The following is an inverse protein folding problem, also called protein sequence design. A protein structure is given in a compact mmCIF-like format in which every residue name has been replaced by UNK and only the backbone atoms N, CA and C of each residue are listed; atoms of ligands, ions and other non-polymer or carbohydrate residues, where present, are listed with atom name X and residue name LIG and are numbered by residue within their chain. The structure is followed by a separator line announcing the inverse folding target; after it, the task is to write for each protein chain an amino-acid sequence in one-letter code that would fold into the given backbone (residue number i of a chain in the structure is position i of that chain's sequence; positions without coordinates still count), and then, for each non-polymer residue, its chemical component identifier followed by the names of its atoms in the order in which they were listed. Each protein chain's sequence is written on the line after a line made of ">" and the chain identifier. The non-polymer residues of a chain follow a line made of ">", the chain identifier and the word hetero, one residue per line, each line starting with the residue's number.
data_IF_792804799016
#
_entry.id   IF_792804799016
#
_cell.length_a   1.000
_cell.length_b   1.000
_cell.length_c   1.000
_cell.angle_alpha   90.00
_cell.angle_beta   90.00
_cell.angle_gamma   90.00
#
_symmetry.space_group_name_H-M   'P 1'
#
loop_
_entity.id
_entity.type
_entity.pdbx_description
1 polymer ?
#
# COMPACT_ATOMS: atom_id res chain seq x y z
N UNK A 1 -6.35 15.43 4.74
CA UNK A 1 -6.05 13.68 4.67
C UNK A 1 -4.46 13.16 5.50
N UNK A 2 -3.30 14.07 4.48
CA UNK A 2 -2.02 13.64 5.16
C UNK A 2 -1.99 13.44 6.85
N UNK A 3 -2.18 14.69 7.56
CA UNK A 3 -2.39 14.50 9.05
C UNK A 3 -3.10 13.23 9.35
N UNK A 4 -4.22 12.60 8.79
CA UNK A 4 -4.86 11.64 9.26
C UNK A 4 -4.23 10.23 9.32
N UNK A 5 -3.31 10.19 7.89
CA UNK A 5 -2.63 9.27 8.00
C UNK A 5 -1.59 8.99 8.67
N UNK A 6 -0.93 10.10 8.78
CA UNK A 6 -0.08 10.65 10.05
C UNK A 6 -0.32 10.17 11.17
N UNK A 7 -1.56 10.70 11.99
CA UNK A 7 -2.21 9.76 12.90
C UNK A 7 -2.55 8.74 13.16
N UNK A 8 -2.54 7.34 12.30
CA UNK A 8 -2.82 6.18 12.45
C UNK A 8 -4.14 6.09 11.73
N UNK A 9 -4.83 6.80 11.13
CA UNK A 9 -5.94 6.71 10.88
C UNK A 9 -6.37 5.90 9.20
N UNK A 10 -7.48 5.60 8.80
CA UNK A 10 -8.13 4.84 7.74
C UNK A 10 -8.89 6.01 7.11
N UNK A 11 -8.10 6.75 5.83
CA UNK A 11 -8.68 8.04 4.73
C UNK A 11 -9.27 6.86 3.49
N UNK A 12 -10.25 7.35 3.05
CA UNK A 12 -10.91 6.76 1.62
C UNK A 12 -9.96 7.88 0.97
N UNK A 13 -9.59 7.34 -0.26
CA UNK A 13 -9.23 8.36 -1.46
C UNK A 13 -9.84 7.93 -2.89
N UNK A 14 -10.35 8.62 -3.44
CA UNK A 14 -10.55 8.99 -4.68
C UNK A 14 -9.65 8.69 -6.15
N UNK A 15 -9.50 7.51 -7.05
CA UNK A 15 -8.64 7.17 -7.52
C UNK A 15 -9.23 7.04 -8.86
N UNK A 16 -8.35 6.67 -9.86
CA UNK A 16 -9.43 6.96 -10.76
C UNK A 16 -10.39 5.68 -11.07
N UNK A 17 -10.39 4.80 -11.10
CA UNK A 17 -11.07 3.92 -11.56
C UNK A 17 -12.15 3.23 -10.17
N UNK A 18 -11.99 4.40 -9.32
CA UNK A 18 -12.73 4.16 -7.83
C UNK A 18 -12.25 4.88 -6.94
N UNK A 19 -12.47 3.93 -5.33
CA UNK A 19 -11.86 4.34 -4.36
C UNK A 19 -10.77 3.42 -3.60
N UNK A 20 -9.81 4.13 -2.91
CA UNK A 20 -9.14 3.07 -2.45
C UNK A 20 -9.37 3.63 -0.61
N UNK A 21 -8.91 2.90 0.29
CA UNK A 21 -9.13 2.28 1.52
C UNK A 21 -6.80 2.55 1.65
N UNK A 22 -6.58 3.81 2.63
CA UNK A 22 -5.60 3.95 2.67
C UNK A 22 -5.19 4.19 4.35
N UNK A 23 -4.20 3.59 4.80
CA UNK A 23 -3.48 3.79 6.31
C UNK A 23 -2.45 3.49 6.35
N UNK A 24 -1.65 4.06 7.20
CA UNK A 24 0.22 3.87 7.26
C UNK A 24 0.39 2.15 7.45
N UNK A 25 0.79 1.69 6.94
CA UNK A 25 1.57 0.53 6.30
C UNK A 25 2.42 -0.13 7.72
N UNK A 26 2.76 0.89 7.97
CA UNK A 26 4.19 0.62 9.47
C UNK A 26 3.72 0.72 10.49
N UNK A 27 2.11 1.15 10.19
CA UNK A 27 1.42 1.16 12.01
C UNK A 27 0.34 -0.20 11.64
N UNK A 28 1.42 -1.11 12.95
CA UNK A 28 0.28 -2.09 12.98
C UNK A 28 -1.35 -2.05 13.67
N UNK A 29 -1.55 -0.90 14.29
CA UNK A 29 -2.40 -0.96 14.99
C UNK A 29 -3.48 -0.63 13.69
N UNK A 30 -3.29 0.58 12.97
CA UNK A 30 -4.01 1.07 11.56
C UNK A 30 -4.15 -0.10 10.70
N UNK A 31 -3.24 -0.75 10.66
CA UNK A 31 -3.66 -2.33 9.64
C UNK A 31 -4.79 -3.31 10.28
N UNK A 32 -4.61 -3.72 11.26
CA UNK A 32 -5.45 -4.19 12.11
C UNK A 32 -6.90 -3.88 12.22
N UNK A 33 -6.45 -2.12 12.53
CA UNK A 33 -7.94 -1.77 12.59
C UNK A 33 -8.99 -1.71 11.05
N UNK A 34 -7.89 -1.29 9.84
CA UNK A 34 -8.36 -1.70 8.45
C UNK A 34 -8.80 -3.03 8.41
N UNK A 35 -8.41 -4.42 8.78
CA UNK A 35 -8.19 -5.50 8.50
C UNK A 35 -9.48 -6.09 9.35
N UNK A 36 -10.32 -5.15 10.47
CA UNK A 36 -11.24 -5.52 11.28
C UNK A 36 -12.69 -4.95 10.79
N UNK A 37 -12.81 -3.75 10.50
CA UNK A 37 -13.49 -2.82 9.63
C UNK A 37 -14.03 -3.86 7.85
N UNK A 38 -12.63 -3.69 7.41
CA UNK A 38 -13.26 -4.07 6.26
C UNK A 38 -13.24 -5.92 5.99
N UNK A 39 -13.80 -6.56 7.11
CA UNK A 39 -13.61 -8.03 7.46
C UNK A 39 -12.62 -8.88 6.89
N UNK A 40 -12.06 -8.54 6.39
CA UNK A 40 -10.76 -9.31 5.88
C UNK A 40 -9.17 -9.66 6.43
N UNK A 41 -9.06 -10.63 7.31
CA UNK A 41 -8.48 -10.94 8.36
C UNK A 41 -7.45 -11.16 7.47
N UNK A 42 -7.37 -12.70 6.43
CA UNK A 42 -6.08 -13.09 5.90
C UNK A 42 -5.90 -12.28 4.54
N UNK A 43 -6.86 -12.26 3.80
CA UNK A 43 -6.39 -11.63 2.12
C UNK A 43 -5.48 -10.78 2.64
N UNK A 44 -4.18 -10.21 1.09
CA UNK A 44 -3.37 -9.33 1.31
C UNK A 44 -3.53 -8.10 1.12
N UNK A 45 -2.91 -7.17 1.85
CA UNK A 45 -3.15 -5.83 1.27
C UNK A 45 -2.24 -5.50 0.47
N UNK A 46 -2.63 -4.28 -0.67
CA UNK A 46 -1.63 -3.73 -1.51
C UNK A 46 -0.68 -2.79 -0.62
N UNK A 47 0.30 -2.64 -0.95
CA UNK A 47 1.36 -1.06 -0.22
C UNK A 47 1.40 -0.36 -1.51
N UNK A 48 1.42 0.94 -1.00
CA UNK A 48 2.20 1.88 -2.02
C UNK A 48 3.50 2.21 -1.56
N UNK A 49 4.25 2.68 -2.19
CA UNK A 49 5.89 2.85 -1.57
C UNK A 49 5.97 3.89 -2.33
N UNK A 50 7.08 5.08 -1.72
CA UNK A 50 7.44 6.41 -2.11
C UNK A 50 8.25 6.50 -3.41
N UNK A 51 8.66 5.27 -3.58
CA UNK A 51 10.30 5.18 -4.77
C UNK A 51 10.71 3.80 -4.69
N UNK A 52 10.38 3.41 -6.16
CA UNK A 52 10.94 2.05 -6.37
C UNK A 52 12.56 1.77 -6.16
N UNK A 53 13.29 2.54 -5.62
CA UNK A 53 14.78 2.24 -5.04
C UNK A 53 14.80 1.17 -4.23
N UNK A 54 16.00 0.48 -4.69
CA UNK A 54 16.29 -0.97 -4.11
C UNK A 54 15.65 -1.85 -4.38
N UNK A 55 14.55 -2.02 -4.97
CA UNK A 55 14.00 -3.18 -5.77
C UNK A 55 14.75 -3.80 -6.92
N UNK A 56 13.78 -5.02 -6.76
CA UNK A 56 14.87 -5.59 -8.32
C UNK A 56 14.11 -4.74 -9.86
N UNK A 57 15.04 -5.05 -10.73
CA UNK A 57 15.30 -3.80 -11.86
C UNK A 57 13.75 -3.93 -12.92
N UNK A 58 13.62 -5.30 -12.86
CA UNK A 58 12.09 -6.23 -13.31
C UNK A 58 11.32 -4.96 -12.70
N UNK A 59 10.98 -5.03 -11.42
CA UNK A 59 10.00 -4.80 -10.97
C UNK A 59 9.63 -3.71 -10.57
N UNK A 60 10.57 -2.80 -10.63
CA UNK A 60 10.98 -1.16 -10.76
C UNK A 60 10.38 -0.69 -11.87
N UNK A 61 11.12 -1.64 -13.28
CA UNK A 61 10.43 -1.07 -14.34
C UNK A 61 9.29 -1.25 -15.10
N UNK A 62 8.43 -1.90 -14.42
CA UNK A 62 7.05 -2.34 -14.21
C UNK A 62 6.06 -1.77 -13.43
N UNK A 63 6.52 -1.44 -12.51
CA UNK A 63 5.79 -0.21 -11.52
C UNK A 63 6.35 1.37 -12.87
N UNK A 64 7.14 1.61 -12.85
CA UNK A 64 7.07 3.18 -13.80
C UNK A 64 6.19 2.74 -15.15
N UNK A 65 6.07 1.73 -15.58
CA UNK A 65 5.52 1.92 -16.76
C UNK A 65 4.26 2.27 -16.70
N UNK A 66 3.63 3.13 -18.37
CA UNK A 66 2.41 3.76 -17.75
C UNK A 66 1.15 3.28 -17.54
N UNK A 67 0.95 1.45 -17.35
CA UNK A 67 -0.18 1.03 -16.76
C UNK A 67 -0.14 1.49 -15.14
N UNK A 68 1.06 1.40 -13.87
CA UNK A 68 1.22 1.41 -12.80
C UNK A 68 0.87 0.42 -11.92
N UNK A 69 1.01 -0.90 -12.59
CA UNK A 69 0.41 -2.22 -11.98
C UNK A 69 1.22 -2.19 -10.59
N UNK A 70 -0.06 -2.80 -9.79
CA UNK A 70 0.81 -3.51 -8.25
C UNK A 70 1.55 -4.60 -9.14
N UNK A 71 2.70 -4.87 -8.30
CA UNK A 71 3.67 -5.93 -8.55
C UNK A 71 3.46 -6.49 -7.29
N UNK A 72 3.86 -8.29 -7.58
CA UNK A 72 4.38 -8.71 -6.62
C UNK A 72 5.77 -9.11 -6.57
N UNK A 73 5.99 -8.98 -5.38
CA UNK A 73 7.79 -9.18 -5.03
C UNK A 73 7.92 -9.96 -3.37
N UNK A 74 9.12 -10.65 -3.68
CA UNK A 74 8.91 -11.24 -2.16
C UNK A 74 9.49 -10.53 -1.17
N UNK A 75 8.97 -10.77 -0.06
CA UNK A 75 8.97 -9.71 1.28
C UNK A 75 10.82 -9.44 1.35
N UNK A 76 11.35 -10.34 1.20
CA UNK A 76 12.80 -9.98 1.72
C UNK A 76 13.50 -8.94 0.69
N UNK A 77 12.82 -8.53 -0.27
CA UNK A 77 13.42 -7.94 -1.23
C UNK A 77 12.77 -6.32 -0.93
N UNK A 78 11.89 -6.12 0.10
CA UNK A 78 11.50 -4.91 -0.02
C UNK A 78 12.09 -4.38 1.44
N UNK A 79 13.19 -3.20 1.39
CA UNK A 79 12.99 -2.86 2.83
C UNK A 79 12.04 -1.77 3.16
N UNK A 80 11.84 -2.22 4.78
CA UNK A 80 9.99 -1.39 5.05
C UNK A 80 10.11 -1.64 6.37
#
# INVERSE_FOLDING_TARGET
>A
AIARLAAGKIVAIKGIGGFHLACDAGNPAAVATLRARKHRPAKPLAVMLPTATGLPAAAAALMGSPAAPIVLIAKAQVSG
#
